data_IF_555064874119
#
_entry.id   IF_555064874119
#
_cell.length_a   1.000
_cell.length_b   1.000
_cell.length_c   1.000
_cell.angle_alpha   90.00
_cell.angle_beta   90.00
_cell.angle_gamma   90.00
#
_symmetry.space_group_name_H-M   'P 1'
#
loop_
_entity.id
_entity.type
_entity.pdbx_description
1 polymer ?
#
# COMPACT_ATOMS: atom_id res chain seq x y z
N UNK A 1 -22.84 15.31 -0.44
CA UNK A 1 -22.91 14.49 0.81
C UNK A 1 -22.19 13.45 0.14
N UNK A 2 -21.40 12.74 0.54
CA UNK A 2 -20.37 12.00 -0.39
C UNK A 2 -19.90 11.04 1.28
N UNK A 3 -20.55 10.13 1.62
CA UNK A 3 -20.19 9.51 3.43
C UNK A 3 -19.65 8.23 2.38
N UNK A 4 -18.37 7.99 3.17
CA UNK A 4 -17.59 7.15 2.75
C UNK A 4 -17.39 6.54 3.89
N UNK A 5 -17.42 5.10 3.65
CA UNK A 5 -17.43 3.82 4.90
C UNK A 5 -15.74 3.36 4.67
N UNK A 6 -15.32 2.80 6.12
CA UNK A 6 -14.35 2.56 6.40
C UNK A 6 -13.90 1.46 5.36
N UNK A 7 -14.38 0.67 4.69
CA UNK A 7 -15.05 -1.14 3.69
C UNK A 7 -14.41 -0.29 2.69
N UNK A 8 -15.04 1.30 2.17
CA UNK A 8 -14.73 1.82 0.76
C UNK A 8 -13.33 1.99 1.00
N UNK A 9 -12.34 2.72 1.90
CA UNK A 9 -11.07 3.04 1.36
C UNK A 9 -10.14 1.48 1.81
N UNK A 10 -11.09 0.04 2.42
CA UNK A 10 -10.37 -0.87 2.20
C UNK A 10 -10.17 -1.61 0.42
N UNK A 11 -12.03 -1.67 0.36
CA UNK A 11 -11.79 -1.69 -0.95
C UNK A 11 -10.55 -0.93 -1.70
N UNK A 12 -10.37 0.50 -1.74
CA UNK A 12 -9.55 0.99 -2.27
C UNK A 12 -8.08 0.79 -2.02
N UNK A 13 -7.79 0.19 -0.90
CA UNK A 13 -6.78 0.23 -1.02
C UNK A 13 -6.21 -1.81 -1.53
N UNK A 14 -7.06 -2.47 -1.03
CA UNK A 14 -7.31 -3.61 -2.11
C UNK A 14 -6.69 -3.61 -3.12
N UNK A 15 -7.32 -2.73 -4.28
CA UNK A 15 -7.37 -1.99 -5.31
C UNK A 15 -5.92 -1.68 -6.08
N UNK A 16 -5.21 -0.85 -4.96
CA UNK A 16 -3.91 0.08 -4.99
C UNK A 16 -3.33 -1.40 -4.81
N UNK A 17 -3.42 -1.85 -3.96
CA UNK A 17 -2.20 -2.78 -3.89
C UNK A 17 -2.18 -4.06 -5.20
N UNK A 18 -2.83 -4.82 -4.99
CA UNK A 18 -3.57 -5.04 -6.57
C UNK A 18 -2.82 -4.84 -8.12
N UNK A 19 -3.12 -3.37 -7.85
CA UNK A 19 -2.53 -2.55 -9.08
C UNK A 19 -0.56 -2.59 -8.96
N UNK A 20 -0.20 -2.18 -8.20
CA UNK A 20 1.18 -2.35 -8.08
C UNK A 20 1.63 -3.59 -8.15
N UNK A 21 0.96 -4.74 -7.49
CA UNK A 21 1.60 -6.26 -7.45
C UNK A 21 1.59 -6.70 -9.30
N UNK A 22 0.42 -5.86 -10.02
CA UNK A 22 0.08 -6.49 -11.54
C UNK A 22 1.32 -5.38 -12.39
N UNK A 23 1.73 -4.18 -12.00
CA UNK A 23 2.98 -3.54 -12.05
C UNK A 23 3.87 -3.53 -12.33
N UNK A 24 4.54 -4.43 -11.18
CA UNK A 24 5.97 -4.70 -10.52
C UNK A 24 5.74 -6.21 -11.66
N UNK A 25 4.87 -6.92 -11.59
CA UNK A 25 5.02 -8.04 -12.06
C UNK A 25 5.02 -7.86 -13.90
N UNK A 26 4.28 -6.86 -14.48
CA UNK A 26 4.63 -6.16 -15.54
C UNK A 26 5.83 -6.14 -16.35
N UNK A 27 6.23 -5.07 -15.30
CA UNK A 27 7.95 -4.53 -15.51
C UNK A 27 8.96 -5.59 -15.64
N UNK A 28 9.05 -6.77 -14.39
CA UNK A 28 9.88 -7.69 -14.54
C UNK A 28 10.14 -8.35 -15.51
N UNK A 29 9.01 -8.52 -16.42
CA UNK A 29 8.37 -9.51 -17.97
C UNK A 29 8.82 -8.44 -18.87
N UNK A 30 9.10 -7.13 -18.13
CA UNK A 30 10.18 -6.41 -19.42
C UNK A 30 11.53 -6.39 -19.66
N UNK A 31 12.37 -5.54 -20.34
CA UNK A 31 13.46 -5.64 -20.68
C UNK A 31 14.26 -5.22 -19.49
N UNK A 32 14.39 -5.95 -18.28
CA UNK A 32 14.88 -5.64 -17.14
C UNK A 32 16.42 -5.92 -16.84
N UNK A 33 17.34 -5.35 -16.14
CA UNK A 33 18.48 -6.21 -15.44
C UNK A 33 17.79 -7.54 -14.77
N UNK A 34 18.49 -8.39 -15.02
CA UNK A 34 18.13 -9.37 -13.71
C UNK A 34 17.66 -9.57 -12.35
N UNK A 35 19.10 -8.70 -11.66
CA UNK A 35 18.71 -7.80 -10.13
C UNK A 35 17.41 -7.05 -9.99
N UNK A 36 16.99 -6.42 -10.97
CA UNK A 36 16.04 -5.60 -11.11
C UNK A 36 14.54 -6.52 -11.44
N UNK A 37 14.56 -7.74 -12.23
CA UNK A 37 13.62 -8.28 -12.22
C UNK A 37 13.44 -8.95 -11.13
N UNK A 38 14.40 -9.54 -10.11
CA UNK A 38 14.22 -10.36 -9.01
C UNK A 38 13.75 -8.99 -7.58
N UNK A 39 14.27 -7.59 -7.86
CA UNK A 39 13.54 -6.79 -7.24
C UNK A 39 12.25 -6.80 -7.20
N UNK A 40 11.89 -5.93 -8.87
CA UNK A 40 10.34 -6.33 -8.95
C UNK A 40 9.01 -7.39 -8.60
N UNK A 41 9.87 -8.92 -8.99
CA UNK A 41 8.81 -10.17 -8.53
C UNK A 41 8.94 -10.28 -6.86
N UNK A 42 9.71 -9.91 -5.78
CA UNK A 42 9.72 -9.43 -4.74
C UNK A 42 8.75 -8.60 -4.47
N UNK A 43 8.73 -7.28 -5.19
CA UNK A 43 7.66 -6.32 -4.28
C UNK A 43 6.38 -7.01 -4.86
N UNK A 44 6.36 -7.61 -6.19
CA UNK A 44 5.51 -8.14 -6.60
C UNK A 44 4.44 -9.03 -5.20
N UNK A 45 5.08 -10.17 -4.99
CA UNK A 45 4.55 -10.83 -3.99
C UNK A 45 4.31 -10.15 -2.93
N UNK A 46 5.58 -9.26 -2.34
CA UNK A 46 4.74 -8.24 -1.31
C UNK A 46 3.62 -7.73 -1.00
N UNK A 47 3.14 -7.41 -2.41
CA UNK A 47 2.06 -6.08 -2.52
C UNK A 47 0.80 -7.39 -2.56
N UNK A 48 1.22 -8.42 -3.20
CA UNK A 48 -0.40 -9.64 -2.97
C UNK A 48 -0.50 -9.76 -1.94
N UNK A 49 1.08 -9.99 -1.35
CA UNK A 49 0.47 -10.56 0.36
C UNK A 49 -0.28 -9.33 1.09
N UNK A 50 0.39 -8.30 1.06
CA UNK A 50 -0.58 -7.00 1.61
C UNK A 50 -1.73 -7.05 1.46
N UNK A 51 -2.51 -6.79 0.25
CA UNK A 51 -4.01 -7.03 -0.55
C UNK A 51 -4.58 -8.32 0.08
N UNK A 52 -3.80 -9.57 0.24
CA UNK A 52 -4.45 -11.07 1.00
C UNK A 52 -4.80 -10.59 1.97
N UNK A 53 -3.93 -9.75 2.87
CA UNK A 53 -4.21 -9.47 4.46
C UNK A 53 -5.54 -8.65 4.71
N UNK A 54 -5.66 -7.79 3.84
CA UNK A 54 -6.60 -6.73 3.93
C UNK A 54 -8.12 -7.52 3.14
N UNK A 55 -8.33 -8.75 2.24
CA UNK A 55 -9.35 -8.82 1.84
C UNK A 55 -9.77 -10.12 3.13
N UNK A 56 -8.75 -10.93 3.74
CA UNK A 56 -9.06 -11.89 4.90
C UNK A 56 -9.69 -10.98 6.06
N UNK A 57 -9.00 -9.97 6.58
CA UNK A 57 -9.33 -8.81 7.34
C UNK A 57 -10.87 -8.24 7.22
N UNK A 58 -11.32 -8.58 5.75
CA UNK A 58 -12.23 -8.06 5.10
C UNK A 58 -13.53 -8.63 5.44
N UNK A 59 -13.04 -10.25 5.33
CA UNK A 59 -14.02 -11.31 5.62
C UNK A 59 -14.02 -11.62 7.15
N UNK A 60 -13.08 -10.93 8.07
CA UNK A 60 -12.99 -11.41 9.13
C UNK A 60 -13.53 -10.56 9.88
N UNK A 61 -13.95 -9.09 9.45
CA UNK A 61 -14.81 -8.24 10.11
C UNK A 61 -15.51 -8.62 10.77
N UNK A 62 -15.95 -9.32 12.35
CA UNK A 62 -17.13 -9.86 12.92
C UNK A 62 -17.96 -8.38 13.68
N UNK A 63 -16.51 -7.46 13.94
CA UNK A 63 -16.88 -6.12 14.67
C UNK A 63 -17.65 -4.93 14.58
N UNK A 64 -17.96 -4.98 13.03
CA UNK A 64 -18.43 -3.81 12.36
C UNK A 64 -18.03 -2.49 12.01
N UNK A 65 -16.71 -2.65 12.39
CA UNK A 65 -15.50 -1.50 11.80
C UNK A 65 -15.59 -0.96 10.63
N UNK A 66 -15.75 -2.08 9.56
CA UNK A 66 -15.93 -1.65 8.21
C UNK A 66 -17.19 -0.52 8.01
N UNK A 67 -18.13 -0.97 8.36
CA UNK A 67 -19.67 -0.50 8.56
C UNK A 67 -19.89 1.37 8.83
N UNK A 68 -18.88 1.41 9.59
CA UNK A 68 -18.17 3.00 10.26
C UNK A 68 -18.44 4.18 9.11
N UNK A 69 -19.21 4.89 9.78
CA UNK A 69 -19.20 6.12 8.45
C UNK A 69 -18.56 7.30 8.92
N UNK A 70 -17.33 7.97 8.15
CA UNK A 70 -17.15 9.03 8.17
C UNK A 70 -17.74 10.65 7.35
N UNK A 71 -17.71 11.50 8.29
CA UNK A 71 -18.27 12.68 7.85
C UNK A 71 -17.19 13.70 7.03
N UNK A 72 -16.57 12.85 6.31
CA UNK A 72 -15.83 14.06 5.40
C UNK A 72 -15.61 14.38 3.84
N UNK A 73 -16.05 15.15 3.53
CA UNK A 73 -15.96 15.43 1.83
C UNK A 73 -14.61 16.25 1.10
N UNK A 74 -14.04 16.57 1.87
CA UNK A 74 -12.55 17.28 1.88
C UNK A 74 -11.08 16.36 2.23
N UNK A 75 -11.08 15.86 3.09
CA UNK A 75 -9.55 15.31 3.26
C UNK A 75 -9.56 13.99 2.47
N UNK A 76 -9.68 13.72 1.50
CA UNK A 76 -9.50 12.25 0.45
C UNK A 76 -7.91 13.03 -0.33
N UNK A 77 -6.82 12.96 0.07
CA UNK A 77 -5.69 13.00 -1.10
C UNK A 77 -5.89 12.17 -1.98
N UNK A 78 -6.12 12.63 -2.89
CA UNK A 78 -6.76 12.02 -4.00
C UNK A 78 -6.59 10.43 -4.29
N UNK A 79 -6.67 9.93 -4.48
CA UNK A 79 -6.72 8.66 -5.42
C UNK A 79 -5.52 8.95 -6.57
N UNK A 80 -5.86 9.44 -7.27
CA UNK A 80 -4.97 10.15 -8.47
C UNK A 80 -3.64 10.70 -8.25
N UNK A 81 -3.32 10.41 -7.37
CA UNK A 81 -2.39 11.18 -6.60
C UNK A 81 -1.41 9.58 -6.72
N UNK A 82 -1.80 9.08 -5.61
CA UNK A 82 -0.89 7.12 -5.28
C UNK A 82 -1.64 6.55 -6.78
N UNK A 83 -2.96 6.48 -7.73
CA UNK A 83 -2.63 6.22 -9.20
C UNK A 83 -1.71 6.57 -9.28
N UNK A 84 -1.04 7.54 -9.73
CA UNK A 84 -0.15 8.11 -10.89
C UNK A 84 1.39 8.13 -10.43
N UNK A 85 1.57 7.71 -8.94
CA UNK A 85 2.90 6.89 -8.65
C UNK A 85 3.66 5.76 -8.87
N UNK A 86 2.58 4.98 -9.66
CA UNK A 86 2.86 3.91 -10.27
C UNK A 86 3.90 3.91 -11.68
N UNK A 87 2.72 4.81 -12.39
CA UNK A 87 3.18 5.48 -13.55
C UNK A 87 4.49 5.83 -13.93
N UNK A 88 5.54 6.51 -12.69
CA UNK A 88 6.02 6.96 -13.00
C UNK A 88 7.71 6.08 -12.45
N UNK A 89 7.70 4.66 -12.42
CA UNK A 89 8.35 3.58 -12.01
C UNK A 89 9.70 3.71 -12.57
N UNK A 90 10.60 4.27 -12.49
CA UNK A 90 12.00 4.10 -12.74
C UNK A 90 12.46 2.94 -12.70
N UNK A 91 12.69 1.71 -13.56
CA UNK A 91 13.62 0.75 -13.28
C UNK A 91 14.73 0.73 -14.05
N UNK A 92 15.44 1.81 -13.93
CA UNK A 92 17.02 1.55 -14.24
C UNK A 92 17.77 0.96 -13.28
N UNK A 93 17.09 1.25 -11.86
CA UNK A 93 18.12 0.20 -11.12
C UNK A 93 17.38 -0.11 -10.14
N UNK A 94 17.75 -1.05 -9.31
CA UNK A 94 17.07 -2.24 -8.11
C UNK A 94 16.64 -0.72 -7.04
N UNK A 95 17.70 0.53 -6.78
CA UNK A 95 17.20 1.43 -6.22
C UNK A 95 15.84 2.36 -5.83
N UNK A 96 16.13 2.89 -7.82
CA UNK A 96 15.36 3.20 -8.25
C UNK A 96 13.92 2.78 -8.04
N UNK A 97 13.90 1.91 -8.15
CA UNK A 97 12.67 0.95 -7.91
C UNK A 97 11.86 1.22 -6.71
N UNK A 98 13.08 0.52 -5.55
CA UNK A 98 12.77 0.63 -4.15
C UNK A 98 12.43 1.76 -3.82
N UNK A 99 12.82 3.26 -4.12
CA UNK A 99 12.98 4.58 -3.59
C UNK A 99 11.23 4.77 -4.25
N UNK A 100 10.85 3.93 -5.45
CA UNK A 100 9.47 4.58 -6.06
C UNK A 100 8.51 4.18 -5.03
N UNK A 101 8.95 2.00 -4.45
CA UNK A 101 8.17 1.89 -4.01
C UNK A 101 8.13 2.09 -2.28
N UNK A 102 9.30 2.56 -1.85
CA UNK A 102 9.01 3.09 -0.58
C UNK A 102 8.33 4.73 -0.27
N UNK A 103 8.53 5.40 -1.64
CA UNK A 103 7.43 6.72 -1.90
C UNK A 103 6.18 6.23 -1.60
N UNK A 104 5.73 5.19 -2.34
CA UNK A 104 3.88 4.74 -2.68
C UNK A 104 4.17 4.35 -1.21
N UNK A 105 4.63 3.24 -0.39
CA UNK A 105 3.58 2.94 0.66
C UNK A 105 3.91 4.12 1.99
N UNK A 106 4.86 5.10 1.73
CA UNK A 106 4.89 5.90 2.47
C UNK A 106 3.69 7.22 2.58
N UNK A 107 3.54 7.17 1.19
CA UNK A 107 2.26 8.03 0.78
C UNK A 107 0.77 7.39 1.37
N UNK A 108 0.82 6.09 1.52
CA UNK A 108 -0.10 5.20 2.00
C UNK A 108 0.22 5.21 3.51
N UNK A 109 1.24 4.91 3.77
CA UNK A 109 0.75 5.49 5.31
C UNK A 109 0.63 6.75 6.50
N UNK A 110 0.81 7.91 5.34
CA UNK A 110 0.33 8.81 5.92
C UNK A 110 -0.48 9.14 5.77
N UNK A 111 -0.96 8.49 4.76
CA UNK A 111 -2.88 8.67 4.61
C UNK A 111 -3.62 7.86 5.59
N UNK A 112 -3.17 7.03 5.92
CA UNK A 112 -3.62 5.78 7.41
C UNK A 112 -3.29 6.73 8.54
N UNK A 113 -2.18 7.02 8.65
CA UNK A 113 -1.91 7.91 10.14
C UNK A 113 -3.05 8.86 10.33
N UNK A 114 -3.04 10.03 8.85
CA UNK A 114 -3.95 11.30 9.30
C UNK A 114 -5.33 10.74 9.00
N UNK A 115 -6.02 9.47 8.59
CA UNK A 115 -7.31 8.78 8.94
C UNK A 115 -7.33 8.63 10.11
N UNK A 116 -6.45 8.06 11.28
CA UNK A 116 -6.08 7.49 12.28
C UNK A 116 -6.83 8.82 13.17
N UNK A 117 -6.17 9.87 12.87
CA UNK A 117 -6.33 11.33 13.62
C UNK A 117 -7.94 11.83 13.57
N UNK A 118 -8.25 11.53 12.45
CA UNK A 118 -9.67 12.22 12.09
C UNK A 118 -10.62 11.04 12.19
N UNK A 119 -10.38 9.49 12.91
CA UNK A 119 -11.30 9.23 13.57
C UNK A 119 -12.08 8.98 14.68
N UNK A 120 -13.40 9.15 14.71
CA UNK A 120 -14.37 9.34 15.67
C UNK A 120 -14.75 7.75 16.31
N UNK A 121 -14.42 7.11 15.80
CA UNK A 121 -14.46 5.80 16.60
C UNK A 121 -13.41 5.34 17.14
N UNK A 122 -13.16 4.81 18.51
CA UNK A 122 -11.57 3.70 19.12
C UNK A 122 -11.66 2.49 18.41
N UNK A 123 -12.28 1.95 17.62
CA UNK A 123 -11.83 0.69 17.30
C UNK A 123 -11.36 1.98 15.51
N UNK A 124 -11.88 2.26 14.65
CA UNK A 124 -11.69 3.12 13.83
C UNK A 124 -10.46 3.65 13.92
N UNK A 125 -9.66 4.17 14.39
CA UNK A 125 -8.58 4.87 15.17
C UNK A 125 -7.92 3.85 15.25
N UNK A 126 -8.09 2.99 16.22
CA UNK A 126 -7.09 1.55 16.28
C UNK A 126 -6.88 0.24 15.17
N UNK A 127 -7.98 0.77 14.28
CA UNK A 127 -7.97 -0.14 12.96
C UNK A 127 -6.45 0.49 12.25
N UNK A 128 -6.70 2.09 11.63
CA UNK A 128 -5.94 2.32 10.84
C UNK A 128 -4.03 2.92 11.34
N UNK A 129 -4.36 3.06 13.04
CA UNK A 129 -3.17 2.69 13.67
C UNK A 129 -2.23 1.41 13.61
N UNK A 130 -3.24 0.17 13.39
CA UNK A 130 -2.48 -1.50 13.24
C UNK A 130 -1.86 -1.43 11.77
N UNK A 131 -2.74 -0.67 11.01
CA UNK A 131 -2.46 -0.34 9.46
C UNK A 131 -1.26 0.34 9.03
N UNK A 132 -1.46 1.18 9.65
CA UNK A 132 -0.13 2.57 9.74
C UNK A 132 1.44 1.66 10.26
N UNK A 133 1.53 1.22 11.56
CA UNK A 133 2.17 0.26 12.27
C UNK A 133 2.63 -1.02 11.13
N UNK A 134 1.73 -1.36 10.93
CA UNK A 134 2.16 -2.82 9.85
C UNK A 134 3.18 -2.44 8.89
N UNK A 135 2.32 -1.43 8.03
CA UNK A 135 3.45 -0.80 6.54
C UNK A 135 4.64 -0.50 7.25
N UNK A 136 4.89 0.15 8.16
CA UNK A 136 6.33 0.95 8.57
C UNK A 136 7.23 -0.47 9.03
N UNK A 137 6.51 -1.65 9.82
CA UNK A 137 7.62 -2.57 9.80
C UNK A 137 8.22 -3.44 8.37
N UNK A 138 6.80 -3.44 7.54
CA UNK A 138 7.43 -3.93 6.15
C UNK A 138 8.23 -3.17 5.06
N UNK A 139 7.84 -2.29 5.24
CA UNK A 139 8.91 -1.07 4.45
C UNK A 139 10.34 -1.35 4.96
N UNK A 140 10.52 -1.45 6.19
CA UNK A 140 11.86 -1.79 7.13
C UNK A 140 12.65 -3.06 6.42
N UNK A 141 11.51 -4.19 6.44
CA UNK A 141 11.66 -5.16 5.69
C UNK A 141 12.51 -5.36 4.09
N UNK A 142 11.42 -4.94 3.58
CA UNK A 142 11.67 -4.37 1.88
C UNK A 142 12.36 -3.70 1.67
N UNK A 143 13.08 -2.64 2.32
CA UNK A 143 14.35 -2.06 2.31
C UNK A 143 15.46 -2.85 2.25
N UNK A 144 15.78 -3.65 3.56
CA UNK A 144 16.45 -4.47 3.94
C UNK A 144 16.80 -5.42 3.08
N UNK A 145 15.88 -6.23 2.43
CA UNK A 145 16.01 -7.30 1.58
C UNK A 145 16.70 -6.85 0.48
N UNK A 146 15.85 -5.41 0.04
CA UNK A 146 16.48 -4.99 -1.86
C UNK A 146 17.85 -5.16 -1.29
N UNK A 147 18.28 -3.93 -0.17
CA UNK A 147 19.94 -3.61 -0.02
C UNK A 147 20.37 -5.17 -0.13
N UNK A 148 19.97 -6.32 0.35
CA UNK A 148 20.86 -7.66 0.06
C UNK A 148 21.22 -8.40 -1.37
N UNK A 149 19.97 -8.03 -2.08
CA UNK A 149 19.75 -8.32 -3.87
C UNK A 149 20.59 -7.07 -4.06
N UNK A 150 21.02 -5.97 -3.93
CA UNK A 150 21.82 -5.10 -4.68
C UNK A 150 23.66 -5.64 -4.14
N UNK A 151 23.75 -6.13 -3.16
CA UNK A 151 25.24 -7.04 -2.26
C UNK A 151 25.44 -7.97 -3.56
N UNK A 152 24.55 -8.67 -3.80
CA UNK A 152 25.11 -10.12 -4.42
C UNK A 152 24.80 -9.60 -6.10
#
# INVERSE_FOLDING_TARGET
MRFHQVKELVDWAVDFHRRLAEQYTALAQGEVSERVKMALEYLAEHEEKMQRELEEYRQEDQRGVLDAWFDDPSDFPHPPMLERLPKSLDCSSVQSVLATALTAHRTLQDLYEHRAEGAVGRDEHAFFAALSRGHEAEVRRVARDMQRLEDY
#
